data_IF_061258232133
#
_entry.id   IF_061258232133
#
_cell.length_a   1.000
_cell.length_b   1.000
_cell.length_c   1.000
_cell.angle_alpha   90.00
_cell.angle_beta   90.00
_cell.angle_gamma   90.00
#
_symmetry.space_group_name_H-M   'P 1'
#
loop_
_entity.id
_entity.type
_entity.pdbx_description
1 polymer ?
#
# COMPACT_ATOMS: atom_id res chain seq x y z
N UNK A 1 55.55 25.88 8.28
CA UNK A 1 54.18 25.93 8.39
C UNK A 1 53.15 25.68 7.19
N UNK A 2 53.51 24.19 6.51
CA UNK A 2 52.73 23.90 5.23
C UNK A 2 52.09 22.86 5.60
N UNK A 3 52.31 22.00 6.26
CA UNK A 3 51.64 20.68 6.60
C UNK A 3 50.48 20.26 7.12
N UNK A 4 50.06 21.31 8.11
CA UNK A 4 48.76 21.56 8.81
C UNK A 4 47.35 21.71 7.76
N UNK A 5 47.64 22.00 6.29
CA UNK A 5 46.39 22.77 5.69
C UNK A 5 46.12 21.06 4.83
N UNK A 6 47.14 20.30 4.67
CA UNK A 6 46.83 19.21 3.78
C UNK A 6 46.18 18.22 4.72
N UNK A 7 46.38 18.22 6.09
CA UNK A 7 45.85 16.75 6.65
C UNK A 7 43.86 17.48 6.99
N UNK A 8 43.79 18.62 6.68
CA UNK A 8 42.43 19.44 7.30
C UNK A 8 41.70 18.87 6.05
N UNK A 9 42.53 18.90 4.74
CA UNK A 9 41.21 18.72 3.13
C UNK A 9 41.03 17.55 2.95
N UNK A 10 42.28 16.63 3.38
CA UNK A 10 41.86 15.34 3.69
C UNK A 10 40.99 14.74 4.78
N UNK A 11 40.78 15.09 5.51
CA UNK A 11 39.89 14.62 6.64
C UNK A 11 38.33 15.11 6.56
N UNK A 12 38.23 15.95 5.54
CA UNK A 12 37.21 16.99 4.83
C UNK A 12 36.35 15.87 3.50
N UNK A 13 37.28 15.42 2.98
CA UNK A 13 36.75 13.92 1.66
C UNK A 13 36.14 13.10 2.24
N UNK A 14 36.66 12.30 3.50
CA UNK A 14 36.23 11.36 3.87
C UNK A 14 34.79 11.44 4.81
N UNK A 15 34.19 12.68 5.13
CA UNK A 15 33.14 12.78 5.70
C UNK A 15 32.17 12.91 4.81
N UNK A 16 32.23 12.20 3.96
CA UNK A 16 30.59 12.44 3.16
C UNK A 16 30.71 11.86 2.13
N UNK A 17 30.68 9.94 2.88
CA UNK A 17 29.65 9.02 2.52
C UNK A 17 28.36 9.32 2.75
N UNK A 18 27.70 10.09 1.75
CA UNK A 18 26.09 10.30 2.43
C UNK A 18 25.73 8.76 2.07
N UNK A 19 25.64 8.01 3.02
CA UNK A 19 24.89 6.43 2.88
C UNK A 19 23.13 7.05 3.04
N UNK A 20 22.89 7.17 1.37
CA UNK A 20 21.59 7.24 0.93
C UNK A 20 20.98 5.50 1.24
N UNK A 21 20.17 5.77 2.67
CA UNK A 21 19.44 4.58 2.62
C UNK A 21 18.28 4.89 1.75
N UNK A 22 18.16 3.88 0.26
CA UNK A 22 17.52 4.00 -0.43
C UNK A 22 16.45 2.84 0.55
N UNK A 23 14.99 3.19 0.48
CA UNK A 23 14.19 2.55 0.59
C UNK A 23 14.18 0.61 0.24
N UNK A 24 14.24 -0.19 0.96
CA UNK A 24 14.08 -1.15 0.69
C UNK A 24 13.14 -1.58 -0.19
N UNK A 25 11.84 -1.31 0.10
CA UNK A 25 10.66 -1.63 -1.14
C UNK A 25 10.36 0.12 -1.34
N UNK A 26 9.90 0.22 -2.83
CA UNK A 26 9.24 1.10 -3.51
C UNK A 26 7.51 0.68 -3.60
N UNK A 27 7.26 1.40 -3.03
CA UNK A 27 5.65 1.41 -2.53
C UNK A 27 4.74 2.67 -3.58
N UNK A 28 4.00 2.69 -4.77
CA UNK A 28 3.59 3.61 -5.56
C UNK A 28 1.90 3.15 -5.48
N UNK A 29 0.93 4.05 -6.12
CA UNK A 29 -0.29 3.60 -6.00
C UNK A 29 -1.04 4.40 -7.26
N UNK A 30 -2.46 3.86 -7.47
CA UNK A 30 -3.20 5.15 -7.82
C UNK A 30 -4.30 5.66 -7.25
N UNK A 31 -5.25 6.38 -7.48
CA UNK A 31 -6.45 7.16 -6.89
C UNK A 31 -7.48 5.68 -7.12
N UNK A 32 -8.04 5.00 -6.12
CA UNK A 32 -9.06 4.32 -6.15
C UNK A 32 -9.95 4.91 -6.75
N UNK A 33 -11.08 3.84 -7.55
CA UNK A 33 -11.97 3.74 -8.65
C UNK A 33 -13.07 3.13 -7.96
N UNK A 34 -14.16 3.19 -8.29
CA UNK A 34 -15.61 2.85 -8.08
C UNK A 34 -16.12 2.50 -9.25
N UNK A 35 -16.38 1.24 -9.35
CA UNK A 35 -17.09 0.10 -10.23
C UNK A 35 -18.21 0.17 -9.98
N UNK A 36 -19.53 -0.73 -10.84
CA UNK A 36 -20.69 -1.32 -10.77
C UNK A 36 -20.73 -2.19 -11.55
N UNK A 37 -20.61 -3.34 -10.60
CA UNK A 37 -21.06 -4.67 -12.05
C UNK A 37 -22.39 -5.44 -11.26
N UNK A 38 -23.30 -5.98 -12.17
CA UNK A 38 -24.20 -6.91 -11.68
C UNK A 38 -23.74 -8.79 -11.79
N UNK A 39 -24.10 -8.78 -10.22
CA UNK A 39 -23.48 -10.49 -10.38
C UNK A 39 -24.69 -11.56 -10.75
N UNK A 40 -25.76 -10.72 -11.44
CA UNK A 40 -26.57 -11.76 -12.52
C UNK A 40 -27.87 -12.46 -11.42
N UNK A 41 -27.81 -12.12 -10.25
CA UNK A 41 -28.67 -12.66 -9.18
C UNK A 41 -29.60 -11.75 -8.56
N UNK A 42 -29.51 -10.62 -8.79
CA UNK A 42 -30.49 -9.62 -8.57
C UNK A 42 -30.36 -8.11 -7.93
N UNK A 43 -28.91 -8.04 -8.10
CA UNK A 43 -28.75 -5.73 -7.77
C UNK A 43 -27.31 -6.05 -8.61
N UNK A 44 -27.05 -4.75 -8.27
CA UNK A 44 -26.00 -3.60 -8.93
C UNK A 44 -24.87 -3.75 -7.68
N UNK A 45 -23.94 -4.43 -7.39
CA UNK A 45 -22.70 -4.09 -6.64
C UNK A 45 -21.54 -3.07 -6.94
N UNK A 46 -21.61 -2.57 -6.07
CA UNK A 46 -20.34 -1.06 -6.05
C UNK A 46 -19.21 -1.98 -5.33
N UNK A 47 -17.87 -1.81 -6.12
CA UNK A 47 -16.42 -1.82 -5.53
C UNK A 47 -15.65 -1.08 -5.84
N UNK A 48 -15.18 -0.43 -5.03
CA UNK A 48 -14.34 0.58 -4.98
C UNK A 48 -13.15 -0.66 -5.02
N UNK A 49 -11.78 0.03 -6.19
CA UNK A 49 -10.90 -0.94 -6.42
C UNK A 49 -9.55 0.00 -6.41
N UNK A 50 -8.77 -0.51 -6.03
CA UNK A 50 -7.58 -0.01 -5.80
C UNK A 50 -5.70 -0.41 -6.52
N UNK A 51 -5.56 -0.02 -7.57
CA UNK A 51 -4.17 -0.07 -7.80
C UNK A 51 -2.98 0.37 -7.00
N UNK A 52 -1.98 -0.79 -6.81
CA UNK A 52 -0.79 -0.71 -5.95
C UNK A 52 0.32 -1.29 -6.35
N UNK A 53 1.50 -0.78 -5.93
CA UNK A 53 3.14 -1.68 -6.78
C UNK A 53 3.55 -1.60 -5.05
N UNK A 54 4.11 -3.26 -5.09
CA UNK A 54 5.39 -3.06 -4.69
C UNK A 54 6.81 -4.01 -5.50
N UNK A 55 7.38 -2.51 -5.07
CA UNK A 55 8.78 -3.27 -5.85
C UNK A 55 9.95 -3.27 -4.89
N UNK A 56 10.73 -4.16 -4.86
CA UNK A 56 12.08 -4.67 -4.52
C UNK A 56 13.57 -3.98 -5.09
N UNK A 57 14.01 -2.80 -4.61
CA UNK A 57 14.74 -2.14 -5.12
C UNK A 57 16.12 -2.29 -4.24
N UNK A 58 16.38 -3.55 -3.96
CA UNK A 58 17.86 -4.57 -3.78
C UNK A 58 18.06 -5.36 -4.18
N UNK A 59 19.09 -6.05 -4.13
CA UNK A 59 19.96 -7.39 -4.59
C UNK A 59 19.42 -8.54 -4.29
N UNK A 60 18.48 -8.29 -3.21
CA UNK A 60 18.08 -9.74 -2.57
C UNK A 60 16.56 -9.70 -2.19
N UNK A 61 16.28 -10.78 -2.21
CA UNK A 61 14.66 -11.05 -1.93
C UNK A 61 14.47 -10.57 -0.50
N UNK A 62 13.01 -9.87 -0.70
CA UNK A 62 13.07 -9.41 0.61
C UNK A 62 11.02 -10.39 1.12
N UNK A 63 11.32 -10.18 2.50
CA UNK A 63 9.64 -10.65 2.76
C UNK A 63 8.72 -10.06 3.24
N UNK A 64 7.46 -9.67 2.20
CA UNK A 64 6.71 -8.87 2.32
C UNK A 64 5.32 -8.92 3.04
N UNK A 65 4.83 -8.50 4.38
CA UNK A 65 3.73 -9.18 5.30
C UNK A 65 2.56 -8.25 4.93
N UNK A 66 2.28 -8.03 3.96
CA UNK A 66 1.64 -6.86 3.20
C UNK A 66 -0.06 -6.95 3.21
N UNK A 67 -1.08 -6.65 4.07
CA UNK A 67 -1.97 -6.82 4.20
C UNK A 67 -2.92 -5.45 4.29
N UNK A 68 -4.10 -4.72 3.80
CA UNK A 68 -4.73 -4.36 2.76
C UNK A 68 -5.99 -3.92 3.57
N UNK A 69 -6.21 -3.20 4.05
CA UNK A 69 -8.05 -2.47 4.61
C UNK A 69 -8.26 -1.42 4.33
N UNK A 70 -9.76 -1.03 4.20
CA UNK A 70 -10.06 0.14 4.03
C UNK A 70 -10.99 0.70 5.45
N UNK A 71 -11.13 1.81 5.91
CA UNK A 71 -12.19 2.51 6.79
C UNK A 71 -12.87 3.47 5.85
N UNK A 72 -13.68 3.72 6.40
CA UNK A 72 -14.61 4.96 6.31
C UNK A 72 -14.83 6.28 7.51
N UNK A 73 -15.50 7.04 6.97
CA UNK A 73 -15.85 7.97 7.81
C UNK A 73 -17.06 7.81 8.89
N UNK A 74 -17.72 6.91 8.41
CA UNK A 74 -18.66 5.98 8.71
C UNK A 74 -18.46 4.77 10.14
N UNK A 75 -16.71 4.88 10.12
CA UNK A 75 -17.06 3.91 11.23
C UNK A 75 -16.47 2.75 10.36
N UNK A 76 -16.91 2.59 9.47
CA UNK A 76 -16.72 0.61 9.22
C UNK A 76 -15.53 0.74 8.31
N UNK A 77 -15.16 -0.72 8.39
CA UNK A 77 -14.05 -1.53 8.19
C UNK A 77 -14.45 -2.67 7.07
N UNK A 78 -13.47 -2.75 5.70
CA UNK A 78 -13.56 -3.52 4.57
C UNK A 78 -12.10 -4.13 4.54
N UNK A 79 -12.38 -5.29 4.67
CA UNK A 79 -11.59 -6.13 3.91
C UNK A 79 -10.99 -6.35 2.46
N UNK A 80 -9.87 -6.15 2.08
CA UNK A 80 -9.47 -7.09 0.82
C UNK A 80 -10.14 -7.91 0.32
N UNK A 81 -10.95 -8.19 -0.35
CA UNK A 81 -11.49 -9.02 -1.42
C UNK A 81 -10.71 -9.08 -3.37
N UNK A 82 -11.09 -10.40 -3.39
CA UNK A 82 -10.81 -10.23 -4.66
C UNK A 82 -11.67 -11.51 -5.75
N UNK A 83 -11.98 -10.82 -6.38
CA UNK A 83 -13.03 -11.37 -7.41
C UNK A 83 -12.39 -12.00 -9.27
N UNK A 84 -11.89 -12.33 -9.61
CA UNK A 84 -11.47 -12.73 -10.77
C UNK A 84 -12.43 -11.76 -11.98
N UNK A 85 -13.79 -12.32 -11.75
CA UNK A 85 -14.89 -12.13 -12.52
C UNK A 85 -15.02 -10.72 -12.68
N UNK A 86 -14.71 -9.91 -11.71
CA UNK A 86 -14.41 -8.17 -11.54
C UNK A 86 -13.13 -7.84 -12.19
N UNK A 87 -12.25 -8.23 -12.03
CA UNK A 87 -10.98 -8.00 -12.82
C UNK A 87 -11.29 -8.24 -14.20
N UNK A 88 -12.13 -9.21 -14.71
CA UNK A 88 -11.85 -8.76 -16.36
C UNK A 88 -13.09 -7.89 -16.92
N UNK A 89 -14.10 -7.65 -15.74
CA UNK A 89 -14.86 -6.54 -16.36
C UNK A 89 -14.11 -5.35 -16.19
N UNK A 90 -12.85 -4.80 -15.26
CA UNK A 90 -11.85 -3.35 -15.13
C UNK A 90 -11.71 -3.91 -16.15
N UNK A 91 -10.85 -4.64 -16.67
CA UNK A 91 -9.62 -4.77 -17.61
C UNK A 91 -9.82 -4.23 -19.12
N UNK A 92 -10.98 -4.67 -19.03
CA UNK A 92 -12.19 -3.74 -20.30
C UNK A 92 -12.70 -2.32 -20.35
N UNK A 93 -12.85 -1.83 -18.69
CA UNK A 93 -13.18 -0.68 -18.80
C UNK A 93 -11.57 0.51 -18.11
N UNK A 94 -11.32 0.51 -17.70
CA UNK A 94 -9.69 0.88 -16.65
C UNK A 94 -7.91 1.29 -17.63
N UNK A 95 -8.29 2.84 -17.16
CA UNK A 95 -6.77 3.00 -18.32
C UNK A 95 -5.68 2.36 -17.36
N UNK A 96 -6.01 2.03 -16.39
CA UNK A 96 -4.95 1.95 -15.09
C UNK A 96 -4.17 0.65 -15.17
N UNK A 97 -5.23 -0.50 -15.69
CA UNK A 97 -5.32 -1.68 -15.66
C UNK A 97 -4.32 -1.96 -17.01
N UNK A 98 -3.25 -2.74 -16.96
CA UNK A 98 -1.84 -2.25 -17.78
C UNK A 98 -2.38 -4.43 -18.39
N UNK A 99 -2.64 -4.07 -19.65
CA UNK A 99 -2.36 -5.79 -20.38
C UNK A 99 -1.84 -6.38 -20.64
N UNK A 100 -1.39 -7.88 -19.97
CA UNK A 100 0.03 -8.54 -19.97
C UNK A 100 0.46 -8.38 -18.11
N UNK A 101 -0.38 -7.76 -17.46
CA UNK A 101 0.10 -7.69 -16.07
C UNK A 101 -0.27 -8.67 -15.32
N UNK A 102 0.01 -9.48 -14.87
CA UNK A 102 -0.92 -10.06 -13.35
C UNK A 102 -0.35 -9.77 -12.15
N UNK A 103 -2.03 -9.48 -11.53
CA UNK A 103 -2.56 -8.31 -10.89
C UNK A 103 -3.00 -9.10 -9.73
N UNK A 104 -2.21 -9.14 -8.36
CA UNK A 104 -2.20 -9.75 -7.25
C UNK A 104 -3.00 -9.68 -6.46
N UNK A 105 -3.92 -9.94 -5.68
CA UNK A 105 -4.83 -9.46 -4.08
C UNK A 105 -3.68 -9.20 -2.85
N UNK A 106 -3.76 -8.67 -2.21
CA UNK A 106 -3.23 -8.57 -0.39
C UNK A 106 -2.39 -9.50 -0.18
N UNK A 107 -3.61 -11.44 -0.07
CA UNK A 107 -3.15 -12.32 0.56
C UNK A 107 -2.66 -13.27 -0.46
N UNK A 108 -1.98 -13.01 -1.75
CA UNK A 108 -1.00 -13.37 -2.61
C UNK A 108 0.26 -12.84 -2.92
N UNK A 109 0.13 -11.30 -2.75
CA UNK A 109 1.42 -10.69 -2.85
C UNK A 109 2.28 -10.69 -2.01
N UNK A 110 1.45 -11.23 -0.15
CA UNK A 110 2.39 -11.61 0.58
C UNK A 110 3.41 -12.57 0.40
N UNK A 111 4.57 -12.49 1.28
CA UNK A 111 5.48 -12.88 1.11
C UNK A 111 6.74 -12.47 0.68
N UNK A 112 7.67 -13.83 -0.29
CA UNK A 112 8.63 -13.04 -0.91
C UNK A 112 8.55 -12.26 -2.23
N UNK A 113 9.58 -11.24 -2.27
CA UNK A 113 9.19 -10.12 -4.01
C UNK A 113 10.83 -10.32 -4.04
N UNK A 114 11.15 -11.02 -5.10
CA UNK A 114 12.49 -11.57 -5.77
C UNK A 114 13.54 -10.03 -5.70
N UNK A 115 14.66 -9.92 -6.07
CA UNK A 115 15.19 -9.12 -6.15
C UNK A 115 15.37 -8.22 -7.33
N UNK A 116 14.91 -6.88 -7.40
CA UNK A 116 14.74 -5.69 -8.03
C UNK A 116 13.22 -6.33 -9.62
N UNK A 117 12.19 -7.08 -8.55
CA UNK A 117 10.88 -7.05 -9.54
C UNK A 117 10.13 -5.81 -8.68
N UNK A 118 8.99 -5.61 -9.65
CA UNK A 118 7.62 -5.21 -9.77
C UNK A 118 6.84 -5.99 -9.20
N UNK A 119 6.19 -6.02 -8.61
CA UNK A 119 4.66 -6.92 -8.26
C UNK A 119 3.26 -5.94 -8.43
N UNK A 120 2.80 -6.30 -9.48
CA UNK A 120 1.08 -5.44 -9.65
C UNK A 120 0.41 -5.79 -8.72
N UNK A 121 -0.41 -5.27 -7.90
CA UNK A 121 -1.28 -5.68 -6.77
C UNK A 121 -2.45 -4.62 -7.30
N UNK A 122 -3.70 -5.32 -6.76
CA UNK A 122 -5.35 -4.71 -6.28
C UNK A 122 -5.53 -4.81 -5.11
N UNK A 123 -6.46 -3.80 -4.96
CA UNK A 123 -7.43 -4.01 -3.38
C UNK A 123 -8.64 -4.30 -4.29
N UNK A 124 -9.47 -4.94 -3.46
CA UNK A 124 -11.33 -4.49 -3.80
C UNK A 124 -12.00 -4.96 -2.78
N UNK A 125 -12.44 -3.38 -2.67
CA UNK A 125 -13.79 -3.47 -1.50
C UNK A 125 -15.36 -3.60 -1.55
N UNK A 126 -16.08 -4.53 -1.85
CA UNK A 126 -17.25 -4.63 -1.76
C UNK A 126 -18.28 -4.34 -1.19
N UNK A 127 -19.44 -3.31 -1.52
CA UNK A 127 -20.69 -2.72 -0.86
C UNK A 127 -19.93 -1.39 0.31
N UNK A 128 -19.77 -0.98 -0.31
CA UNK A 128 -18.73 0.47 0.38
C UNK A 128 -20.00 1.29 1.08
N UNK A 129 -20.39 1.49 2.30
CA UNK A 129 -21.21 3.00 2.64
C UNK A 129 -21.70 3.53 1.46
N UNK A 130 -22.49 3.85 0.78
CA UNK A 130 -23.00 5.19 -0.34
C UNK A 130 -22.84 6.44 0.16
N UNK A 131 -22.99 6.49 1.62
CA UNK A 131 -22.78 7.56 2.25
C UNK A 131 -21.59 8.09 3.32
N UNK A 132 -20.46 7.10 2.57
CA UNK A 132 -19.11 7.56 2.90
C UNK A 132 -18.69 8.53 2.14
N UNK A 133 -17.81 9.68 2.54
CA UNK A 133 -17.04 10.86 1.66
C UNK A 133 -15.57 10.65 1.94
N UNK A 134 -15.38 9.78 2.91
CA UNK A 134 -13.96 9.77 3.20
C UNK A 134 -13.74 8.10 2.84
N UNK A 135 -12.32 7.67 2.30
CA UNK A 135 -11.41 6.47 2.80
C UNK A 135 -10.53 6.69 2.86
N UNK A 136 -10.00 6.17 4.31
CA UNK A 136 -8.97 5.56 4.71
C UNK A 136 -8.46 4.16 4.09
N UNK A 137 -7.12 4.14 3.61
CA UNK A 137 -6.94 3.08 3.21
C UNK A 137 -5.57 2.97 3.70
N UNK A 138 -5.51 1.37 4.45
CA UNK A 138 -4.09 1.17 5.11
C UNK A 138 -3.27 0.06 4.65
N UNK A 139 -2.28 0.53 4.35
CA UNK A 139 -1.62 -1.00 3.96
C UNK A 139 -0.14 -1.18 5.05
N UNK A 140 -0.36 -2.51 5.78
CA UNK A 140 0.80 -2.81 6.59
C UNK A 140 1.68 -3.77 6.38
N UNK A 141 2.68 -3.89 7.28
CA UNK A 141 3.73 -4.92 6.75
C UNK A 141 4.85 -4.18 6.15
N UNK A 142 4.38 -3.09 5.38
CA UNK A 142 5.40 -2.24 4.31
C UNK A 142 6.39 -1.52 5.24
N UNK A 143 6.31 -0.92 6.60
CA UNK A 143 7.04 0.06 7.62
C UNK A 143 8.46 -0.35 7.80
N UNK A 144 8.45 -1.72 8.02
CA UNK A 144 9.78 -2.22 8.32
C UNK A 144 11.04 -1.52 6.91
N UNK A 145 10.66 -1.57 5.69
CA UNK A 145 11.16 -1.23 5.33
C UNK A 145 12.10 0.41 4.78
N UNK A 146 10.48 0.91 5.98
CA UNK A 146 11.46 2.55 5.59
C UNK A 146 11.70 2.99 7.17
N UNK A 147 11.62 1.90 7.90
CA UNK A 147 12.71 2.71 9.05
C UNK A 147 13.30 1.63 9.81
N UNK A 148 14.41 1.95 10.49
CA UNK A 148 15.65 1.00 11.00
C UNK A 148 15.70 1.55 12.59
N UNK A 149 14.92 1.91 13.15
CA UNK A 149 15.18 2.40 14.52
C UNK A 149 13.78 2.34 15.36
N UNK A 150 13.73 1.67 16.15
CA UNK A 150 13.21 1.56 17.49
C UNK A 150 11.32 1.79 17.69
N UNK A 151 10.88 1.08 18.52
CA UNK A 151 9.39 0.28 18.64
C UNK A 151 8.18 -0.03 18.09
N UNK A 152 7.63 -0.68 19.00
CA UNK A 152 6.69 -1.70 18.90
C UNK A 152 5.27 -0.88 18.75
N UNK A 153 5.25 0.05 17.84
CA UNK A 153 3.73 0.55 17.26
C UNK A 153 3.55 0.36 15.79
N UNK A 154 2.42 -0.83 15.30
CA UNK A 154 2.30 -1.21 14.54
C UNK A 154 1.97 -0.04 13.28
N UNK A 155 3.45 0.23 12.37
CA UNK A 155 3.11 1.26 11.35
C UNK A 155 2.93 1.00 10.46
N UNK A 156 1.39 1.32 9.99
CA UNK A 156 0.57 0.87 8.83
C UNK A 156 0.64 2.67 8.06
N UNK A 157 0.97 2.58 6.57
CA UNK A 157 0.70 3.54 5.86
C UNK A 157 -0.82 3.27 5.02
N UNK A 158 -1.02 5.05 6.11
CA UNK A 158 -2.56 5.11 5.62
C UNK A 158 -2.18 5.83 4.50
N UNK A 159 -3.43 6.22 3.65
CA UNK A 159 -3.77 7.06 2.27
C UNK A 159 -5.18 7.16 2.17
N UNK A 160 -5.40 8.70 2.79
CA UNK A 160 -6.77 9.21 2.73
C UNK A 160 -7.37 9.50 1.73
N UNK A 161 -8.42 9.46 1.16
CA UNK A 161 -9.13 10.02 0.03
C UNK A 161 -10.71 10.93 0.63
N UNK A 162 -10.88 12.05 -0.43
CA UNK A 162 -12.07 12.35 -0.04
C UNK A 162 -13.15 12.47 -1.53
N UNK A 163 -14.08 12.11 -1.41
CA UNK A 163 -15.13 12.08 -2.41
C UNK A 163 -15.41 13.61 -3.03
N UNK A 164 -15.10 13.66 -4.62
CA UNK A 164 -15.41 14.54 -5.26
C UNK A 164 -16.05 14.35 -6.28
N UNK A 165 -17.03 14.54 -6.09
CA UNK A 165 -18.43 14.33 -7.34
C UNK A 165 -18.11 12.83 -7.73
N UNK A 166 -17.83 12.18 -8.45
CA UNK A 166 -17.32 11.31 -9.04
C UNK A 166 -15.78 10.57 -8.71
N UNK A 167 -15.20 11.10 -8.41
CA UNK A 167 -13.41 10.32 -7.84
C UNK A 167 -13.54 10.54 -7.01
N UNK A 168 -12.09 9.82 -6.25
CA UNK A 168 -11.48 10.14 -4.97
C UNK A 168 -10.30 10.65 -5.26
N UNK A 169 -10.44 11.79 -4.43
CA UNK A 169 -9.19 12.84 -4.27
C UNK A 169 -8.10 12.32 -3.18
N UNK A 170 -7.09 12.49 -3.59
CA UNK A 170 -6.08 12.24 -2.81
C UNK A 170 -5.87 13.78 -1.65
N UNK A 171 -6.17 13.58 -0.41
CA UNK A 171 -5.94 14.39 0.67
C UNK A 171 -4.68 14.53 1.45
N UNK A 172 -4.08 13.21 2.04
CA UNK A 172 -3.27 12.95 2.70
C UNK A 172 -2.57 12.03 2.25
N UNK A 173 -1.24 11.23 2.98
CA UNK A 173 -1.06 10.14 2.71
C UNK A 173 0.91 10.06 3.60
N UNK A 174 0.75 9.22 4.45
CA UNK A 174 1.83 8.72 5.35
C UNK A 174 1.86 7.56 6.33
N UNK A 175 2.73 7.76 6.98
CA UNK A 175 3.04 6.90 7.93
C UNK A 175 2.16 7.24 9.27
N UNK A 176 1.20 6.14 10.08
CA UNK A 176 0.46 6.19 11.08
C UNK A 176 0.96 5.28 11.98
N UNK A 177 0.92 5.63 13.08
CA UNK A 177 1.11 4.81 14.50
C UNK A 177 -0.53 4.28 14.93
N UNK A 178 -1.45 4.03 14.16
CA UNK A 178 -2.78 3.87 14.33
C UNK A 178 -2.61 2.52 14.29
N UNK A 179 -2.61 1.98 15.59
CA UNK A 179 -2.98 0.24 15.95
C UNK A 179 -4.73 -0.19 15.67
N UNK A 180 -5.16 0.78 15.38
CA UNK A 180 -7.04 0.04 14.87
C UNK A 180 -7.15 -1.23 14.45
N UNK A 181 -6.09 -1.36 13.50
CA UNK A 181 -6.28 -2.82 12.64
C UNK A 181 -5.97 -3.85 13.40
N UNK A 182 -5.52 -3.71 14.67
CA UNK A 182 -4.90 -4.70 16.06
C UNK A 182 -6.06 -5.27 16.73
N UNK A 183 -7.47 -3.86 17.03
CA UNK A 183 -8.38 -5.04 17.75
C UNK A 183 -9.20 -6.01 17.73
N UNK A 184 -9.11 -6.78 16.58
CA UNK A 184 -9.48 -8.22 15.97
C UNK A 184 -8.82 -9.25 16.44
N UNK A 185 -7.41 -9.04 16.59
CA UNK A 185 -7.00 -10.20 16.67
C UNK A 185 -6.48 -10.59 17.59
N UNK A 186 -7.33 -10.18 19.25
CA UNK A 186 -6.98 -10.51 20.37
C UNK A 186 -8.19 -11.19 21.03
N UNK A 187 -9.31 -11.19 20.26
CA UNK A 187 -10.44 -11.90 20.40
C UNK A 187 -10.15 -13.35 19.86
N UNK A 188 -9.36 -13.67 19.06
CA UNK A 188 -9.44 -14.99 17.90
C UNK A 188 -7.98 -16.00 18.33
N UNK A 189 -7.66 -15.85 19.42
CA UNK A 189 -6.98 -16.37 20.71
C UNK A 189 -7.71 -17.66 21.44
N UNK A 190 -8.57 -17.97 20.53
CA UNK A 190 -8.68 -19.59 21.19
C UNK A 190 -8.14 -20.57 20.36
N UNK A 191 -7.73 -21.51 20.60
CA UNK A 191 -7.76 -23.12 19.91
C UNK A 191 -6.05 -23.10 19.38
#
# INVERSE_FOLDING_TARGET
>A
MKLNIFLSVMLFVLGISRITNASQLDFSWNAPKTYIHNKGTGGEVMYIIWFYNLGNTIEKPILVPVEVFLMTDTGEKYLDAYYPEIMEHVAQLDGDYKEGKKYQYAAIARGELPPKTLKHCVAMFEDIDPKARRLDIFVTGISHFFFWRWRVVDYSYKITYEKEQNYWKLIEHGMTKDASHRANDLESGNW
#
